data_IF_646751905399
#
_entry.id   IF_646751905399
#
_cell.length_a   1.000
_cell.length_b   1.000
_cell.length_c   1.000
_cell.angle_alpha   90.00
_cell.angle_beta   90.00
_cell.angle_gamma   90.00
#
_symmetry.space_group_name_H-M   'P 1'
#
loop_
_entity.id
_entity.type
_entity.pdbx_description
1 polymer ?
#
# COMPACT_ATOMS: atom_id res chain seq x y z
N UNK A 1 25.39 -1.66 -4.26
CA UNK A 1 24.56 -1.07 -4.64
C UNK A 1 23.52 -0.43 -3.41
N UNK A 2 22.77 0.22 -3.30
CA UNK A 2 21.68 0.84 -2.55
C UNK A 2 20.51 0.09 -2.81
N UNK A 3 19.67 -0.55 -2.25
CA UNK A 3 18.26 -0.74 -2.59
C UNK A 3 17.33 0.38 -2.71
N UNK A 4 16.30 0.70 -3.19
CA UNK A 4 15.53 1.36 -3.15
C UNK A 4 14.45 1.63 -2.41
N UNK A 5 14.05 0.01 -2.21
CA UNK A 5 12.85 -0.87 -1.21
C UNK A 5 13.01 -1.88 -0.91
N UNK A 6 12.81 -2.31 0.08
CA UNK A 6 12.19 -4.29 0.61
C UNK A 6 10.38 -4.01 0.29
N UNK A 7 10.18 -5.06 -0.32
CA UNK A 7 8.44 -5.78 -0.50
C UNK A 7 8.82 -7.01 0.15
N UNK A 8 7.33 -6.61 1.13
CA UNK A 8 6.88 -7.98 1.61
C UNK A 8 5.72 -8.64 1.34
N UNK A 9 4.95 -9.66 1.78
CA UNK A 9 4.07 -9.80 1.74
C UNK A 9 3.47 -10.31 3.73
N UNK A 10 3.21 -9.50 4.25
CA UNK A 10 2.53 -10.14 5.68
C UNK A 10 1.78 -11.35 5.90
N UNK A 11 1.53 -11.39 5.14
CA UNK A 11 0.22 -13.39 4.75
C UNK A 11 0.11 -13.38 3.53
N UNK A 12 1.37 -14.62 3.59
CA UNK A 12 1.02 -15.50 2.41
C UNK A 12 -0.42 -16.40 2.31
N UNK A 13 -1.63 -16.03 1.50
CA UNK A 13 -2.48 -16.89 1.84
C UNK A 13 -2.91 -18.22 1.31
N UNK A 14 -1.79 -18.67 0.50
CA UNK A 14 -2.06 -19.38 -0.18
C UNK A 14 -1.23 -20.51 0.83
N UNK A 15 0.06 -20.21 1.43
CA UNK A 15 0.85 -21.01 1.94
C UNK A 15 0.91 -21.05 3.08
N UNK A 16 -0.59 -20.14 3.99
CA UNK A 16 -0.85 -20.28 4.97
C UNK A 16 0.55 -19.33 6.25
N UNK A 17 1.77 -18.54 5.85
CA UNK A 17 2.22 -18.67 6.56
C UNK A 17 2.38 -16.80 6.79
N UNK A 18 2.91 -16.35 7.65
CA UNK A 18 2.93 -14.56 8.57
C UNK A 18 4.12 -14.51 8.79
N UNK A 19 4.15 -12.94 8.76
CA UNK A 19 5.34 -12.53 9.38
C UNK A 19 4.44 -12.31 10.90
N UNK A 20 5.55 -12.79 11.96
CA UNK A 20 4.97 -12.63 13.53
C UNK A 20 5.53 -10.82 13.91
N UNK A 21 6.60 -10.89 13.29
CA UNK A 21 7.25 -9.72 13.64
C UNK A 21 8.03 -9.29 12.45
N UNK A 22 7.46 -8.11 12.15
CA UNK A 22 7.84 -6.85 11.26
C UNK A 22 9.40 -6.72 11.14
N UNK A 23 10.25 -6.78 9.69
CA UNK A 23 11.38 -6.34 10.25
C UNK A 23 11.92 -5.34 9.70
N UNK A 24 12.65 -4.58 11.02
CA UNK A 24 12.94 -3.06 10.70
C UNK A 24 14.13 -2.85 9.98
N UNK A 25 14.06 -1.83 9.02
CA UNK A 25 15.14 -1.79 8.03
C UNK A 25 15.38 -0.29 8.21
N UNK A 26 17.04 0.14 8.62
CA UNK A 26 17.25 1.57 9.21
C UNK A 26 17.29 2.55 7.90
N UNK A 27 17.26 2.10 7.13
CA UNK A 27 17.84 3.19 5.75
C UNK A 27 16.78 2.82 4.32
N UNK A 28 16.41 1.59 4.35
CA UNK A 28 15.57 1.36 3.22
C UNK A 28 13.93 1.42 3.58
N UNK A 29 12.93 1.50 2.80
CA UNK A 29 11.74 1.86 2.94
C UNK A 29 11.26 0.38 3.12
N UNK A 30 10.37 -0.19 4.11
CA UNK A 30 9.59 -1.45 3.55
C UNK A 30 8.73 -1.24 2.99
N UNK A 31 8.00 -2.11 2.07
CA UNK A 31 6.64 -2.06 1.44
C UNK A 31 6.32 -3.14 1.70
N UNK A 32 4.79 -3.18 2.35
CA UNK A 32 4.16 -4.21 2.54
C UNK A 32 2.71 -4.26 1.61
N UNK A 33 2.61 -5.51 1.32
CA UNK A 33 1.19 -6.18 0.95
C UNK A 33 0.76 -6.74 2.11
N UNK A 34 -0.80 -6.24 2.81
CA UNK A 34 -1.52 -6.33 3.77
C UNK A 34 -2.74 -7.05 3.12
N UNK A 35 -2.57 -7.27 1.65
CA UNK A 35 -4.28 -7.43 1.19
C UNK A 35 -5.15 -8.38 2.07
N UNK A 36 -4.17 -9.59 2.59
CA UNK A 36 -5.15 -10.61 3.17
C UNK A 36 -5.12 -10.19 4.82
N UNK A 37 -4.68 -9.36 5.03
CA UNK A 37 -4.48 -9.31 7.03
C UNK A 37 -4.57 -7.98 7.02
N UNK A 38 -5.00 -7.02 6.69
CA UNK A 38 -5.18 -5.06 6.94
C UNK A 38 -6.15 -5.04 7.43
N UNK A 39 -6.05 -4.40 8.78
CA UNK A 39 -7.01 -4.37 9.57
C UNK A 39 -7.45 -6.13 10.58
N UNK A 40 -6.46 -6.96 10.44
CA UNK A 40 -6.80 -8.10 10.88
C UNK A 40 -6.54 -8.34 12.73
N UNK A 41 -5.18 -7.17 12.57
CA UNK A 41 -4.27 -7.19 13.60
C UNK A 41 -3.57 -5.62 13.82
N UNK A 42 -3.28 -4.82 14.67
CA UNK A 42 -2.96 -3.84 15.20
C UNK A 42 -1.31 -3.65 14.60
N UNK A 43 -1.30 -2.53 13.69
CA UNK A 43 0.05 -2.48 13.22
C UNK A 43 0.71 -1.26 13.16
N UNK A 44 1.90 -1.61 14.13
CA UNK A 44 2.67 -0.02 13.54
C UNK A 44 2.93 0.48 12.72
N UNK A 45 2.18 1.77 11.99
CA UNK A 45 2.34 1.90 10.50
C UNK A 45 3.60 2.41 10.38
N UNK A 46 4.21 3.38 11.51
CA UNK A 46 5.45 4.08 10.98
C UNK A 46 6.75 3.11 10.75
N UNK A 47 6.54 1.80 10.95
CA UNK A 47 7.60 0.86 10.42
C UNK A 47 7.48 1.02 8.96
N UNK A 48 6.70 1.30 8.64
CA UNK A 48 6.42 0.96 6.95
C UNK A 48 6.43 2.08 6.07
N UNK A 49 7.21 2.07 4.72
CA UNK A 49 6.86 3.37 4.06
C UNK A 49 5.83 3.06 3.35
N UNK A 50 5.54 2.07 2.88
CA UNK A 50 4.01 2.07 1.88
C UNK A 50 3.39 0.88 2.55
N UNK A 51 2.23 1.08 2.84
CA UNK A 51 1.25 -0.15 2.82
C UNK A 51 0.16 -0.30 1.66
N UNK A 52 -0.14 -1.42 1.12
CA UNK A 52 -1.56 -1.42 0.10
C UNK A 52 -2.22 -2.72 0.36
N UNK A 53 -3.48 -2.92 0.50
CA UNK A 53 -3.85 -4.23 0.38
C UNK A 53 -5.50 -4.07 -0.66
N UNK A 54 -5.39 -5.08 -1.33
CA UNK A 54 -6.84 -5.17 -1.95
C UNK A 54 -8.05 -5.48 -1.38
N UNK A 55 -9.25 -4.61 -1.42
CA UNK A 55 -10.04 -4.83 -0.74
C UNK A 55 -10.41 -6.08 -0.35
N UNK A 56 -11.26 -7.19 -2.15
CA UNK A 56 -11.69 -7.97 -2.10
C UNK A 56 -11.30 -9.14 -1.19
N UNK A 57 -10.41 -9.11 0.25
CA UNK A 57 -10.06 -10.16 0.88
C UNK A 57 -10.29 -10.18 2.33
N UNK A 58 -9.88 -8.70 3.20
CA UNK A 58 -9.94 -8.87 4.38
C UNK A 58 -10.85 -7.50 4.42
N UNK A 59 -10.99 -6.47 3.77
CA UNK A 59 -11.81 -5.56 3.81
C UNK A 59 -13.33 -5.04 3.47
N UNK A 60 -13.23 -5.82 2.05
CA UNK A 60 -14.73 -5.49 1.54
C UNK A 60 -14.66 -6.17 0.10
N UNK A 61 -15.76 -5.52 -0.66
CA UNK A 61 -15.92 -5.76 -2.21
C UNK A 61 -14.68 -5.42 -3.08
N UNK A 62 -14.85 -6.15 -4.23
CA UNK A 62 -13.68 -6.35 -5.27
C UNK A 62 -13.94 -4.81 -5.83
N UNK A 63 -12.41 -4.20 -6.57
CA UNK A 63 -12.71 -2.92 -6.80
C UNK A 63 -12.08 -1.63 -6.44
N UNK A 64 -11.69 -2.23 -5.06
CA UNK A 64 -11.15 -1.26 -4.78
C UNK A 64 -9.23 -1.49 -3.63
N UNK A 65 -8.43 -0.54 -3.81
CA UNK A 65 -7.43 -0.97 -3.33
C UNK A 65 -6.91 0.01 -2.66
N UNK A 66 -6.22 0.18 -1.14
CA UNK A 66 -5.93 1.09 -0.35
C UNK A 66 -4.59 0.99 -0.88
N UNK A 67 -3.43 2.31 -0.87
CA UNK A 67 -2.61 2.37 -0.37
C UNK A 67 -2.43 3.53 0.93
N UNK A 68 -1.66 3.31 2.05
CA UNK A 68 -1.13 4.03 2.91
C UNK A 68 0.67 4.50 2.88
N UNK A 69 0.96 5.81 2.45
CA UNK A 69 2.31 5.93 2.02
C UNK A 69 2.57 7.04 2.93
N UNK A 70 4.35 7.00 3.33
CA UNK A 70 5.07 7.58 4.01
C UNK A 70 4.56 8.96 2.60
N UNK A 71 4.80 10.21 3.37
CA UNK A 71 4.32 11.47 2.57
C UNK A 71 5.71 11.87 1.67
N UNK A 72 6.85 12.06 2.58
CA UNK A 72 8.08 11.73 1.91
C UNK A 72 8.48 10.61 0.45
N UNK A 73 7.99 9.88 0.56
CA UNK A 73 7.94 9.12 -1.07
C UNK A 73 6.93 9.14 -2.22
N UNK A 74 6.70 10.63 -1.81
CA UNK A 74 5.28 10.73 -2.97
C UNK A 74 6.04 12.47 -3.57
N UNK A 75 5.84 12.31 -4.87
CA UNK A 75 6.34 13.27 -6.01
C UNK A 75 7.58 12.93 -6.43
N UNK A 76 8.45 11.68 -6.03
CA UNK A 76 9.35 11.04 -6.45
C UNK A 76 9.57 10.36 -7.81
N UNK A 77 8.32 10.39 -8.76
CA UNK A 77 8.19 9.73 -10.08
C UNK A 77 8.99 10.10 -11.09
N UNK A 78 9.36 9.54 -12.21
CA UNK A 78 10.08 9.77 -13.41
C UNK A 78 8.70 10.37 -14.22
N UNK A 79 9.42 11.26 -14.77
CA UNK A 79 9.05 12.58 -16.10
C UNK A 79 8.37 11.41 -16.56
N UNK A 80 8.81 10.17 -17.17
CA UNK A 80 7.73 9.59 -17.99
C UNK A 80 6.77 8.44 -17.80
N UNK A 81 6.58 8.77 -15.87
CA UNK A 81 5.46 8.36 -15.60
C UNK A 81 4.04 8.42 -15.92
N UNK A 82 3.28 7.94 -16.47
CA UNK A 82 1.52 8.09 -16.96
C UNK A 82 0.93 8.95 -15.74
N UNK A 83 0.40 9.59 -15.62
CA UNK A 83 -0.30 10.90 -14.56
C UNK A 83 -1.23 9.87 -13.80
N UNK A 84 -1.89 8.80 -14.43
CA UNK A 84 -2.47 7.79 -13.33
C UNK A 84 -1.68 6.54 -12.89
N UNK A 85 -0.34 6.42 -12.77
CA UNK A 85 0.77 5.68 -12.57
C UNK A 85 1.32 6.69 -11.51
N UNK A 86 0.94 7.90 -10.77
CA UNK A 86 1.89 8.78 -10.06
C UNK A 86 1.25 9.08 -8.97
N UNK A 87 1.60 8.34 -8.14
CA UNK A 87 0.72 8.36 -6.31
C UNK A 87 0.54 9.75 -6.24
N UNK A 88 1.77 11.03 -6.44
CA UNK A 88 1.52 12.66 -6.59
C UNK A 88 0.25 12.82 -7.08
N UNK A 89 -0.61 12.15 -8.35
CA UNK A 89 -1.89 12.35 -8.38
C UNK A 89 -2.79 12.85 -7.67
N UNK A 90 -2.88 11.13 -7.18
CA UNK A 90 -3.85 10.46 -6.12
C UNK A 90 -3.66 11.47 -4.91
N UNK A 91 -2.57 12.07 -4.11
CA UNK A 91 -2.46 12.55 -3.23
C UNK A 91 -2.48 14.01 -3.02
N UNK A 92 -2.47 14.86 -4.76
CA UNK A 92 -2.71 15.55 -4.80
C UNK A 92 -4.58 15.94 -4.50
N UNK A 93 -5.38 14.96 -5.74
CA UNK A 93 -6.23 15.34 -5.35
C UNK A 93 -7.73 14.68 -4.72
N UNK A 94 -6.75 14.13 -3.29
CA UNK A 94 -7.80 13.39 -2.38
C UNK A 94 -7.96 11.79 -3.27
N UNK A 95 -7.49 11.26 -4.39
CA UNK A 95 -8.04 10.18 -4.63
C UNK A 95 -9.06 10.69 -5.85
N UNK A 96 -9.43 11.90 -5.97
CA UNK A 96 -10.40 12.21 -6.84
C UNK A 96 -9.77 12.48 -8.02
N UNK A 97 -9.13 12.35 -8.49
CA UNK A 97 -8.48 12.94 -9.77
C UNK A 97 -9.06 12.16 -11.09
N UNK A 98 -9.54 11.33 -10.73
CA UNK A 98 -10.83 10.58 -11.90
C UNK A 98 -12.30 9.95 -11.35
N UNK A 99 -12.49 9.45 -12.04
CA UNK A 99 -13.90 8.40 -11.51
C UNK A 99 -13.75 7.39 -10.21
N UNK A 100 -13.73 7.55 -9.13
CA UNK A 100 -13.43 6.67 -8.08
C UNK A 100 -14.32 5.21 -8.06
N UNK A 101 -13.98 4.02 -7.50
CA UNK A 101 -15.14 3.19 -7.63
C UNK A 101 -15.67 3.66 -6.16
N UNK A 102 -16.56 4.40 -6.61
CA UNK A 102 -17.73 4.89 -5.27
C UNK A 102 -18.69 3.55 -4.71
N UNK A 103 -19.01 2.47 -5.29
CA UNK A 103 -19.66 1.36 -4.63
C UNK A 103 -19.12 0.89 -3.69
N UNK A 104 -17.38 0.62 -4.01
CA UNK A 104 -16.55 -0.49 -3.43
C UNK A 104 -15.81 0.52 -1.66
N UNK A 105 -16.08 1.93 -1.73
CA UNK A 105 -15.94 2.93 -0.80
C UNK A 105 -16.93 3.16 0.01
N UNK A 106 -18.11 3.30 -0.50
CA UNK A 106 -19.33 3.76 0.40
C UNK A 106 -20.52 2.85 0.61
N UNK A 107 -20.41 1.80 0.38
CA UNK A 107 -21.44 0.26 0.41
C UNK A 107 -20.36 -0.71 0.69
#
# INVERSE_FOLDING_TARGET
>A
EKLDYVHITTNNTIEGTKYVDIPHLDKVPLIADMSSNILSEQYDVTKFGLIYAGAQKNLGPAGLTIAIIKRDLIGGADRSCPTMLNYETYSKNNSLYNTPPSFSIYV
#
